data_IF_036890370887
#
_entry.id   IF_036890370887
#
_cell.length_a   1.000
_cell.length_b   1.000
_cell.length_c   1.000
_cell.angle_alpha   90.00
_cell.angle_beta   90.00
_cell.angle_gamma   90.00
#
_symmetry.space_group_name_H-M   'P 1'
#
loop_
_entity.id
_entity.type
_entity.pdbx_description
1 polymer ?
#
# COMPACT_ATOMS: atom_id res chain seq x y z
N UNK A 1 1.98 -32.30 19.38
CA UNK A 1 1.44 -31.51 19.18
C UNK A 1 1.60 -30.29 19.75
N UNK A 2 1.81 -29.86 20.77
CA UNK A 2 1.74 -28.30 21.44
C UNK A 2 3.11 -27.79 20.76
N UNK A 3 4.55 -28.02 20.41
CA UNK A 3 5.46 -27.52 19.99
C UNK A 3 5.58 -27.26 18.44
N UNK A 4 4.65 -28.10 17.47
CA UNK A 4 4.04 -27.63 16.19
C UNK A 4 3.07 -26.12 15.88
N UNK A 5 2.21 -26.37 16.58
CA UNK A 5 1.38 -25.49 16.76
C UNK A 5 1.77 -23.81 16.96
N UNK A 6 3.40 -23.78 18.38
CA UNK A 6 3.86 -22.19 18.78
C UNK A 6 4.82 -21.89 17.29
N UNK A 7 5.49 -22.99 16.69
CA UNK A 7 6.36 -22.82 15.27
C UNK A 7 5.01 -21.90 14.24
N UNK A 8 4.48 -22.61 14.29
CA UNK A 8 3.33 -22.24 12.92
C UNK A 8 2.94 -20.67 12.91
N UNK A 9 2.88 -20.33 14.59
CA UNK A 9 1.85 -18.97 14.96
C UNK A 9 3.22 -18.12 15.05
N UNK A 10 4.28 -18.24 15.18
CA UNK A 10 5.25 -17.48 15.27
C UNK A 10 6.06 -17.04 13.67
N UNK A 11 5.44 -18.26 12.60
CA UNK A 11 5.66 -18.03 11.47
C UNK A 11 4.62 -16.84 10.59
N UNK A 12 3.57 -17.39 11.25
CA UNK A 12 3.03 -16.14 10.86
C UNK A 12 2.71 -15.11 11.31
N UNK A 13 2.97 -14.69 12.78
CA UNK A 13 3.32 -13.92 13.25
C UNK A 13 4.31 -12.62 12.54
N UNK A 14 5.34 -13.09 11.78
CA UNK A 14 6.49 -12.67 10.87
C UNK A 14 6.33 -12.16 9.87
N UNK A 15 5.38 -12.86 9.26
CA UNK A 15 4.88 -12.79 7.61
C UNK A 15 4.04 -11.50 7.92
N UNK A 16 2.97 -11.39 8.88
CA UNK A 16 2.31 -10.40 9.53
C UNK A 16 3.04 -9.32 9.85
N UNK A 17 3.76 -8.82 10.67
CA UNK A 17 5.16 -8.24 10.87
C UNK A 17 5.76 -7.35 9.45
N UNK A 18 5.98 -7.85 8.68
CA UNK A 18 6.97 -7.47 7.71
C UNK A 18 6.29 -7.18 6.76
N UNK A 19 4.94 -7.55 6.75
CA UNK A 19 4.30 -7.18 5.69
C UNK A 19 3.65 -5.66 6.09
N UNK A 20 3.29 -5.74 7.20
CA UNK A 20 2.27 -4.25 7.71
C UNK A 20 3.86 -3.15 7.76
N UNK A 21 4.88 -3.84 8.35
CA UNK A 21 6.33 -2.41 8.08
C UNK A 21 6.34 -2.13 6.88
N UNK A 22 6.35 -2.93 6.11
CA UNK A 22 6.83 -2.78 4.42
C UNK A 22 5.68 -2.14 3.92
N UNK A 23 4.89 -2.31 4.24
CA UNK A 23 3.68 -1.53 3.62
C UNK A 23 3.59 0.41 4.40
N UNK A 24 3.77 -0.02 5.74
CA UNK A 24 4.08 1.49 6.20
C UNK A 24 5.32 2.28 5.87
N UNK A 25 6.24 1.29 5.32
CA UNK A 25 7.84 2.06 5.40
C UNK A 25 7.11 2.71 3.66
N UNK A 26 6.55 2.29 2.87
CA UNK A 26 6.39 2.24 1.45
C UNK A 26 5.58 3.07 1.42
N UNK A 27 4.69 3.81 2.16
CA UNK A 27 3.69 4.58 2.70
C UNK A 27 4.78 6.22 3.17
N UNK A 28 5.09 5.74 3.51
CA UNK A 28 5.91 6.86 4.20
C UNK A 28 6.82 7.66 3.47
N UNK A 29 7.70 7.02 2.07
CA UNK A 29 8.45 7.21 1.32
C UNK A 29 7.49 7.92 0.30
N UNK A 30 6.26 7.06 -0.12
CA UNK A 30 5.36 7.76 -1.11
C UNK A 30 4.57 8.99 -0.89
N UNK A 31 4.72 9.18 0.46
CA UNK A 31 4.21 10.46 1.19
C UNK A 31 5.29 11.65 0.99
N UNK A 32 6.78 11.39 0.78
CA UNK A 32 7.25 12.18 0.58
C UNK A 32 7.51 12.82 -0.99
N UNK A 33 7.27 11.67 -1.74
CA UNK A 33 7.12 11.68 -3.55
C UNK A 33 5.74 12.57 -3.82
N UNK A 34 4.55 12.15 -2.84
CA UNK A 34 3.72 12.99 -3.63
C UNK A 34 3.27 14.15 -4.08
N UNK A 35 2.84 14.21 -5.81
CA UNK A 35 2.90 15.58 -6.64
C UNK A 35 2.16 16.54 -5.57
N UNK A 36 2.28 18.14 -5.90
CA UNK A 36 2.15 19.44 -5.04
C UNK A 36 1.15 20.25 -6.00
N UNK A 37 0.29 20.76 -5.84
CA UNK A 37 -0.19 21.36 -6.75
C UNK A 37 0.09 23.10 -6.42
N UNK A 38 0.53 23.50 -7.06
CA UNK A 38 0.65 25.31 -6.83
C UNK A 38 -0.47 26.09 -6.82
N UNK A 39 -1.09 27.11 -6.11
CA UNK A 39 -2.49 27.87 -6.39
C UNK A 39 -1.76 29.09 -6.22
N UNK A 40 -2.41 30.19 -6.39
CA UNK A 40 -2.06 31.72 -6.25
C UNK A 40 -3.78 32.08 -5.27
N UNK A 41 -3.31 32.92 -4.51
CA UNK A 41 -4.49 33.23 -3.49
C UNK A 41 -4.96 34.66 -4.68
N UNK A 42 -6.17 34.61 -4.39
CA UNK A 42 -6.92 35.74 -5.17
C UNK A 42 -6.65 36.71 -4.20
N UNK A 43 -7.61 38.41 -5.21
CA UNK A 43 -7.96 39.35 -3.80
C UNK A 43 -8.83 38.93 -3.18
N UNK A 44 -9.64 38.33 -3.27
CA UNK A 44 -10.85 37.33 -2.89
C UNK A 44 -10.79 36.70 -1.22
N UNK A 45 -9.57 36.16 -0.80
CA UNK A 45 -9.32 35.74 -0.38
C UNK A 45 -9.13 34.15 -0.76
N UNK A 46 -10.43 33.67 -1.66
CA UNK A 46 -10.48 32.61 -2.31
C UNK A 46 -8.90 32.02 -3.12
N UNK A 47 -8.46 30.64 -2.63
CA UNK A 47 -7.39 30.03 -3.23
C UNK A 47 -8.19 29.62 -4.28
N UNK A 48 -7.73 30.23 -5.43
CA UNK A 48 -7.79 29.86 -6.80
C UNK A 48 -6.18 28.59 -7.33
N UNK A 49 -7.00 27.53 -7.42
CA UNK A 49 -5.96 26.63 -8.16
C UNK A 49 -5.75 27.34 -9.79
N UNK A 50 -4.22 27.77 -9.48
CA UNK A 50 -3.93 28.30 -10.64
C UNK A 50 -3.45 27.16 -12.08
N UNK A 51 -4.90 27.36 -12.84
CA UNK A 51 -4.50 26.83 -14.32
C UNK A 51 -3.39 26.64 -15.08
N UNK A 52 -3.35 25.65 -14.90
CA UNK A 52 -2.96 23.95 -15.66
C UNK A 52 -3.48 22.99 -15.13
N UNK A 53 -3.86 22.32 -16.24
CA UNK A 53 -5.23 21.63 -16.59
C UNK A 53 -4.65 20.27 -16.04
N UNK A 54 -3.61 20.10 -15.38
CA UNK A 54 -3.83 18.29 -14.45
C UNK A 54 -3.51 18.20 -13.22
N UNK A 55 -4.59 17.83 -12.50
CA UNK A 55 -4.99 18.61 -10.77
C UNK A 55 -4.01 16.99 -10.37
N UNK A 56 -3.26 17.68 -9.31
CA UNK A 56 -1.99 16.38 -8.48
C UNK A 56 -3.09 15.07 -7.96
N UNK A 57 -4.48 15.29 -7.70
CA UNK A 57 -5.29 14.06 -7.23
C UNK A 57 -5.15 12.96 -8.20
N UNK A 58 -5.11 13.19 -9.79
CA UNK A 58 -4.86 11.89 -10.36
C UNK A 58 -3.56 11.38 -10.46
N UNK A 59 -2.80 12.15 -10.36
CA UNK A 59 -1.27 10.82 -10.29
C UNK A 59 -0.80 10.89 -9.11
N UNK A 60 -1.15 11.15 -7.72
CA UNK A 60 -1.46 10.83 -6.86
C UNK A 60 -2.14 9.47 -6.88
N UNK A 61 -3.34 9.61 -7.09
CA UNK A 61 -4.10 8.28 -7.01
C UNK A 61 -3.28 6.97 -7.49
N UNK A 62 -3.13 7.56 -8.73
CA UNK A 62 -2.57 6.59 -9.76
C UNK A 62 -1.36 5.86 -9.21
N UNK A 63 -0.43 7.08 -8.10
CA UNK A 63 0.88 6.78 -7.44
C UNK A 63 0.51 5.50 -6.50
N UNK A 64 -0.57 5.76 -5.66
CA UNK A 64 -0.84 5.31 -4.56
C UNK A 64 -1.67 3.80 -5.10
N UNK A 65 -2.24 3.58 -6.20
CA UNK A 65 -2.71 2.29 -6.41
C UNK A 65 -1.87 1.00 -7.53
N UNK A 66 -0.31 2.03 -8.34
CA UNK A 66 0.60 1.12 -8.46
C UNK A 66 0.97 0.92 -7.70
N UNK A 67 1.76 1.53 -6.89
CA UNK A 67 2.41 1.46 -5.02
C UNK A 67 1.84 -0.26 -4.19
N UNK A 68 0.82 0.23 -4.23
CA UNK A 68 0.32 -1.02 -3.52
C UNK A 68 0.02 -2.09 -4.33
N UNK A 69 -0.61 -2.19 -5.61
CA UNK A 69 -0.39 -3.19 -6.31
C UNK A 69 0.78 -3.68 -6.26
N UNK A 70 1.92 -3.66 -6.69
CA UNK A 70 3.25 -3.66 -6.77
C UNK A 70 3.59 -4.38 -5.33
N UNK A 71 2.97 -3.80 -4.00
CA UNK A 71 3.70 -4.35 -2.59
C UNK A 71 2.91 -5.87 -2.84
N UNK A 72 1.29 -5.99 -3.24
CA UNK A 72 0.47 -6.39 -3.22
C UNK A 72 1.10 -8.00 -3.86
N UNK A 73 1.44 -7.88 -5.36
CA UNK A 73 2.14 -8.83 -6.06
C UNK A 73 3.39 -9.26 -5.04
N UNK A 74 4.19 -8.63 -4.73
CA UNK A 74 5.63 -8.94 -4.09
C UNK A 74 5.26 -9.63 -2.66
N UNK A 75 4.39 -9.24 -1.90
CA UNK A 75 3.75 -9.83 -0.74
C UNK A 75 3.07 -11.31 -1.04
N UNK A 76 2.20 -11.27 -1.88
CA UNK A 76 2.30 -12.91 -2.70
C UNK A 76 2.93 -13.78 -2.87
N UNK A 77 3.75 -13.44 -3.63
CA UNK A 77 5.20 -13.75 -4.42
C UNK A 77 6.27 -14.46 -3.32
N UNK A 78 6.17 -13.55 -2.30
CA UNK A 78 6.84 -13.59 -1.07
C UNK A 78 6.68 -15.09 -0.30
N UNK A 79 5.14 -14.87 0.12
CA UNK A 79 4.58 -15.82 1.06
C UNK A 79 4.68 -17.22 0.23
N UNK A 80 4.23 -16.81 -1.17
CA UNK A 80 4.53 -18.52 -1.82
C UNK A 80 5.80 -19.14 -1.93
N UNK A 81 6.73 -18.24 -2.24
CA UNK A 81 7.99 -18.53 -2.19
C UNK A 81 8.84 -19.12 -0.44
N UNK A 82 8.47 -18.32 0.53
CA UNK A 82 9.02 -18.39 1.95
C UNK A 82 8.58 -19.24 2.22
N UNK A 83 6.68 -19.27 2.90
CA UNK A 83 6.31 -19.78 3.79
C UNK A 83 5.68 -21.55 2.89
N UNK A 84 6.82 -22.10 2.04
CA UNK A 84 6.30 -23.58 1.51
C UNK A 84 4.94 -24.53 2.83
N UNK A 85 5.58 -24.49 4.01
CA UNK A 85 4.60 -24.88 5.39
C UNK A 85 3.05 -24.58 5.51
N UNK A 86 3.48 -22.91 4.74
CA UNK A 86 1.73 -22.62 4.98
C UNK A 86 0.88 -22.28 3.44
N UNK A 87 1.59 -23.15 2.30
CA UNK A 87 0.81 -23.35 0.94
C UNK A 87 -0.55 -23.66 1.19
N UNK A 88 -1.37 -23.29 0.80
CA UNK A 88 -2.66 -23.63 0.36
C UNK A 88 -3.41 -22.40 0.07
N UNK A 89 -5.12 -23.02 -0.02
CA UNK A 89 -6.40 -21.81 -0.04
C UNK A 89 -6.86 -21.01 0.97
N UNK A 90 -5.94 -21.40 2.28
CA UNK A 90 -5.57 -20.32 3.40
C UNK A 90 -4.91 -19.20 2.89
N UNK A 91 -3.71 -19.38 2.74
CA UNK A 91 -2.59 -18.44 2.81
C UNK A 91 -3.04 -17.65 1.43
N UNK A 92 -3.62 -17.93 0.42
CA UNK A 92 -4.57 -17.33 -0.78
C UNK A 92 -5.44 -16.14 0.12
N UNK A 93 -6.20 -16.36 0.76
CA UNK A 93 -7.31 -15.43 1.41
C UNK A 93 -6.50 -14.86 2.20
N UNK A 94 -5.32 -15.52 3.18
CA UNK A 94 -4.57 -14.22 4.17
C UNK A 94 -3.51 -13.09 3.06
N UNK A 95 -3.42 -13.68 2.21
CA UNK A 95 -2.48 -12.48 1.84
C UNK A 95 -3.27 -12.02 1.21
N UNK A 96 -4.40 -11.61 0.70
CA UNK A 96 -5.62 -10.64 0.51
C UNK A 96 -5.59 -9.80 1.23
N UNK A 97 -6.44 -10.59 2.62
CA UNK A 97 -6.66 -9.75 3.61
C UNK A 97 -5.24 -8.99 4.26
N UNK A 98 -4.06 -9.28 4.19
CA UNK A 98 -2.82 -8.57 4.40
C UNK A 98 -2.52 -7.67 3.61
N UNK A 99 -2.81 -8.18 2.49
CA UNK A 99 -2.41 -6.38 1.77
C UNK A 99 -3.94 -5.83 1.18
N UNK A 100 -5.12 -6.14 1.94
CA UNK A 100 -6.07 -5.17 2.08
C UNK A 100 -5.91 -4.04 3.32
N UNK A 101 -5.26 -4.74 4.74
CA UNK A 101 -4.83 -3.94 5.53
C UNK A 101 -3.57 -3.10 5.13
N UNK A 102 -2.70 -3.76 4.67
CA UNK A 102 -1.24 -3.21 4.06
C UNK A 102 -2.07 -2.00 3.04
N UNK A 103 -2.68 -1.78 2.37
CA UNK A 103 -3.31 -0.75 1.47
C UNK A 103 -3.76 0.45 2.91
N UNK A 104 -4.52 0.74 3.89
CA UNK A 104 -5.14 1.20 4.82
C UNK A 104 -3.32 1.50 5.40
N UNK A 105 -2.80 1.29 5.60
CA UNK A 105 -1.46 1.31 6.53
C UNK A 105 -1.02 2.22 5.55
N UNK A 106 -0.81 1.97 4.37
CA UNK A 106 0.32 2.91 3.41
C UNK A 106 -0.47 3.89 3.19
N UNK A 107 -1.70 4.23 3.16
CA UNK A 107 -3.04 5.47 3.04
C UNK A 107 -2.81 6.07 4.02
N UNK A 108 -2.89 5.86 5.32
CA UNK A 108 -2.94 6.43 6.51
C UNK A 108 -1.46 7.26 6.97
N UNK A 109 -0.16 6.24 6.89
CA UNK A 109 1.31 6.60 6.81
C UNK A 109 1.76 7.64 5.74
N UNK A 110 0.98 7.46 4.75
CA UNK A 110 1.39 8.22 3.22
C UNK A 110 0.91 9.58 3.40
N UNK A 111 -0.50 9.94 3.72
CA UNK A 111 -1.04 10.92 3.60
C UNK A 111 -0.61 11.86 4.98
N UNK A 112 -0.53 10.80 6.16
CA UNK A 112 0.01 11.85 7.38
C UNK A 112 1.65 12.10 7.40
N UNK A 113 2.65 12.11 6.69
CA UNK A 113 4.06 12.36 5.68
C UNK A 113 3.53 13.40 5.30
N UNK A 114 2.73 13.46 4.07
CA UNK A 114 2.21 14.45 3.02
C UNK A 114 1.51 15.54 4.09
N UNK A 115 0.92 15.19 5.09
CA UNK A 115 0.26 16.62 5.86
C UNK A 115 1.49 17.20 6.78
N UNK A 116 2.10 16.32 7.54
CA UNK A 116 3.11 16.59 8.13
C UNK A 116 4.36 17.17 7.72
N UNK A 117 5.17 16.95 6.58
CA UNK A 117 5.99 17.46 6.13
C UNK A 117 5.96 18.18 4.73
N UNK A 118 4.85 18.12 4.06
CA UNK A 118 4.51 18.76 2.82
C UNK A 118 3.23 19.44 3.01
N UNK A 119 2.68 19.82 4.22
CA UNK A 119 1.47 20.81 4.24
C UNK A 119 1.93 21.62 3.49
N UNK A 120 0.94 22.94 3.19
CA UNK A 120 0.49 24.05 2.67
C UNK A 120 0.57 24.74 3.75
N UNK A 121 1.28 25.44 3.66
CA UNK A 121 1.92 27.32 4.31
C UNK A 121 0.97 27.66 4.28
N UNK A 122 -0.35 27.81 5.21
CA UNK A 122 -1.46 28.36 5.40
C UNK A 122 -1.50 28.94 6.63
N UNK A 123 -0.48 28.75 7.17
CA UNK A 123 0.02 29.45 8.81
C UNK A 123 0.17 30.92 9.06
N UNK A 124 -0.37 31.67 8.65
CA UNK A 124 -0.17 33.10 8.93
C UNK A 124 -1.31 34.07 7.71
N UNK A 125 -1.32 35.20 8.13
CA UNK A 125 -2.38 36.45 7.10
C UNK A 125 -1.83 35.96 5.29
N UNK A 126 -2.78 35.24 5.07
CA UNK A 126 -2.48 34.96 3.59
C UNK A 126 -2.66 36.22 2.98
N UNK A 127 -1.33 36.82 2.04
CA UNK A 127 -1.48 38.20 0.94
C UNK A 127 -1.84 37.37 -0.24
N UNK A 128 -2.79 38.88 -0.78
CA UNK A 128 -3.05 38.11 -2.08
C UNK A 128 -1.75 38.64 -2.79
N UNK A 129 -1.48 37.51 -3.88
CA UNK A 129 -0.59 37.11 -4.81
C UNK A 129 0.05 36.24 -4.17
N UNK A 130 0.58 35.46 -3.31
CA UNK A 130 1.40 34.66 -2.00
C UNK A 130 0.93 33.27 -2.93
N UNK A 131 1.73 32.65 -2.90
CA UNK A 131 1.88 31.17 -3.79
C UNK A 131 1.37 30.01 -2.70
N UNK A 132 0.89 29.30 -2.98
CA UNK A 132 0.11 28.43 -2.35
C UNK A 132 0.27 27.00 -2.42
N UNK A 133 1.34 26.04 -1.52
CA UNK A 133 0.97 24.89 -2.18
C UNK A 133 0.27 23.59 -1.73
N UNK A 134 -1.21 23.36 -2.40
CA UNK A 134 -1.50 22.46 -1.71
C UNK A 134 -1.42 21.04 -2.00
N UNK A 135 -1.26 19.94 -1.16
CA UNK A 135 -0.98 18.61 -0.94
C UNK A 135 -2.76 18.00 -1.31
N UNK A 136 -2.86 17.30 -2.04
CA UNK A 136 -4.12 17.06 -2.30
C UNK A 136 -4.32 15.38 -1.54
N UNK A 137 -5.03 14.94 -0.33
CA UNK A 137 -4.70 13.91 0.22
C UNK A 137 -5.75 12.95 -0.29
N UNK A 138 -4.96 12.19 -0.53
CA UNK A 138 -5.95 10.76 -1.39
C UNK A 138 -6.79 10.07 -0.40
N UNK A 139 -8.39 10.11 -0.63
CA UNK A 139 -9.56 9.68 -0.09
C UNK A 139 -9.27 7.86 -0.11
N UNK A 140 -9.42 7.28 0.96
CA UNK A 140 -9.74 6.07 0.97
C UNK A 140 -10.87 5.35 0.09
N UNK A 141 -10.70 4.67 -1.25
CA UNK A 141 -12.01 4.31 -1.92
C UNK A 141 -11.52 2.89 -2.81
N UNK A 142 -11.88 3.02 -3.97
CA UNK A 142 -11.78 2.11 -4.47
C UNK A 142 -10.40 0.91 -4.87
N UNK A 143 -10.02 2.00 -4.70
CA UNK A 143 -8.12 1.86 -5.07
C UNK A 143 -7.49 0.93 -4.07
N UNK A 144 -8.37 0.25 -2.97
CA UNK A 144 -7.94 -0.23 -1.18
C UNK A 144 -7.92 -1.65 -1.85
N UNK A 145 -8.60 -1.66 -3.15
CA UNK A 145 -8.96 -3.14 -3.46
C UNK A 145 -8.16 -3.87 -4.17
N UNK A 146 -7.42 -2.81 -5.10
CA UNK A 146 -6.40 -2.87 -6.06
C UNK A 146 -5.01 -3.89 -5.24
N UNK A 147 -4.37 -3.78 -4.23
CA UNK A 147 -3.89 -4.47 -3.38
C UNK A 147 -3.84 -5.89 -3.44
N UNK A 148 -5.27 -6.46 -2.84
CA UNK A 148 -5.87 -7.38 -2.09
C UNK A 148 -5.91 -8.09 -3.78
N UNK A 149 -6.45 -7.31 -4.95
CA UNK A 149 -6.87 -8.17 -6.12
C UNK A 149 -5.87 -8.98 -6.98
N UNK A 150 -4.72 -7.84 -6.93
CA UNK A 150 -3.44 -8.00 -7.17
C UNK A 150 -2.77 -9.10 -6.75
N UNK A 151 -3.00 -9.41 -5.33
CA UNK A 151 -2.25 -10.25 -4.55
C UNK A 151 -2.54 -11.66 -4.29
N UNK A 152 -3.85 -12.03 -4.85
CA UNK A 152 -4.65 -12.80 -5.10
C UNK A 152 -4.80 -13.69 -6.18
N UNK A 153 -4.20 -12.53 -7.42
CA UNK A 153 -3.76 -12.89 -8.80
C UNK A 153 -2.59 -13.40 -8.89
N UNK A 154 -1.51 -12.73 -8.26
CA UNK A 154 -0.04 -13.46 -8.34
C UNK A 154 -0.53 -14.63 -7.35
N UNK A 155 -0.69 -14.68 -6.29
CA UNK A 155 -0.86 -15.85 -5.78
C UNK A 155 -1.34 -17.00 -6.45
N UNK A 156 -2.47 -16.93 -6.96
CA UNK A 156 -2.99 -17.93 -7.95
C UNK A 156 -2.41 -18.11 -9.29
N UNK A 157 -1.81 -17.21 -10.13
CA UNK A 157 -1.02 -17.89 -10.43
C UNK A 157 0.34 -18.39 -10.31
N UNK A 158 0.95 -18.39 -9.15
CA UNK A 158 1.86 -19.11 -8.47
C UNK A 158 1.49 -20.21 -8.60
N UNK A 159 0.41 -20.78 -7.62
CA UNK A 159 -0.31 -22.12 -7.59
C UNK A 159 -0.28 -22.85 -8.83
N UNK A 160 -0.98 -22.35 -10.44
CA UNK A 160 -0.99 -22.92 -10.96
C UNK A 160 0.55 -23.25 -11.46
N UNK A 161 1.17 -22.26 -11.66
CA UNK A 161 2.69 -22.62 -12.03
C UNK A 161 3.74 -23.87 -11.15
N UNK A 162 3.02 -24.26 -9.78
CA UNK A 162 3.83 -24.99 -9.19
C UNK A 162 3.49 -26.90 -9.61
N UNK A 163 4.53 -27.38 -9.77
CA UNK A 163 4.68 -28.51 -10.22
C UNK A 163 4.30 -29.53 -8.85
N UNK A 164 3.34 -30.25 -9.48
CA UNK A 164 2.78 -30.95 -8.42
C UNK A 164 4.11 -32.32 -7.43
N UNK A 165 4.98 -31.94 -7.77
CA UNK A 165 6.32 -32.34 -6.66
C UNK A 165 6.45 -31.40 -5.43
N UNK A 166 5.95 -30.60 -5.82
CA UNK A 166 6.46 -29.57 -4.41
C UNK A 166 4.90 -29.69 -3.41
N UNK A 167 4.10 -30.60 -3.56
CA UNK A 167 2.80 -30.58 -2.71
C UNK A 167 3.66 -31.90 -2.53
N UNK A 168 3.85 -32.90 -3.42
CA UNK A 168 4.17 -34.32 -2.84
C UNK A 168 5.18 -34.69 -1.46
N UNK A 169 6.18 -33.35 -1.26
CA UNK A 169 6.66 -34.04 -0.54
C UNK A 169 6.53 -33.75 1.09
N UNK A 170 5.26 -32.75 1.09
CA UNK A 170 4.49 -32.71 2.25
C UNK A 170 3.87 -34.34 3.10
N UNK A 171 3.34 -35.15 1.79
CA UNK A 171 2.91 -36.20 2.08
C UNK A 171 3.96 -37.41 2.31
N UNK A 172 5.03 -37.68 2.02
CA UNK A 172 6.31 -38.04 2.56
C UNK A 172 7.28 -38.12 3.61
N UNK A 173 7.04 -37.07 4.02
CA UNK A 173 7.51 -36.76 5.78
C UNK A 173 6.54 -37.13 6.85
N UNK A 174 4.93 -37.39 6.45
CA UNK A 174 3.79 -38.04 7.63
C UNK A 174 4.42 -39.45 8.09
#
# INVERSE_FOLDING_TARGET
MQQSTKKLMGEWGRVVAVAFVVFALAGVVWGFWQPVTTGAVTEDLAAVTGLSGETAAVPGFGGYVLATGLLGAVLAGWMFSVARRLRGPASLVVAGVLAYLGSWIFLIFGNWVAEHFRATDLTGVLTAGQQVTLVHQVAPGVGTLVAPAVALLVYWACALFATDRMFEQETAAG
#
